data_IF_139623384927
#
_entry.id   IF_139623384927
#
_cell.length_a   1.000
_cell.length_b   1.000
_cell.length_c   1.000
_cell.angle_alpha   90.00
_cell.angle_beta   90.00
_cell.angle_gamma   90.00
#
_symmetry.space_group_name_H-M   'P 1'
#
loop_
_entity.id
_entity.type
_entity.pdbx_description
1 polymer ?
#
# COMPACT_ATOMS: atom_id res chain seq x y z
N UNK A 1 6.33 -4.23 13.39
CA UNK A 1 4.94 -3.41 12.89
C UNK A 1 5.25 -3.37 11.65
N UNK A 2 4.67 -2.84 10.54
CA UNK A 2 4.76 -2.81 9.35
C UNK A 2 3.47 -1.85 9.14
N UNK A 3 3.66 -0.40 8.75
CA UNK A 3 2.16 0.14 8.05
C UNK A 3 2.34 0.54 6.76
N UNK A 4 1.65 0.29 5.97
CA UNK A 4 1.26 0.97 4.59
C UNK A 4 -0.22 1.73 4.44
N UNK A 5 -0.11 2.91 4.01
CA UNK A 5 -0.79 3.65 3.25
C UNK A 5 -1.56 2.64 2.43
N UNK A 6 -2.83 1.65 2.32
CA UNK A 6 -3.45 1.24 1.54
C UNK A 6 -3.82 1.73 -0.04
N UNK A 7 -4.39 3.39 0.04
CA UNK A 7 -4.43 4.30 -0.32
C UNK A 7 -3.39 4.43 -1.41
N UNK A 8 -2.37 3.88 -1.13
CA UNK A 8 -1.55 4.43 -2.70
C UNK A 8 -0.78 2.93 -3.14
N UNK A 9 -0.04 2.48 -3.17
CA UNK A 9 0.07 1.04 -4.27
C UNK A 9 -0.12 -0.29 -3.74
N UNK A 10 -1.33 -0.47 -2.65
CA UNK A 10 -1.49 -1.57 -2.70
C UNK A 10 -3.51 -1.26 -3.25
N UNK A 11 -3.58 -0.01 -3.08
CA UNK A 11 -5.22 0.30 -3.84
C UNK A 11 -4.61 0.65 -5.74
N UNK A 12 -3.97 1.39 -5.54
CA UNK A 12 -3.10 1.56 -7.12
C UNK A 12 -4.01 2.28 -8.12
N UNK A 13 -5.24 2.96 -7.42
CA UNK A 13 -6.11 3.31 -8.57
C UNK A 13 -6.61 4.52 -7.99
N UNK A 14 -6.22 5.11 -7.05
CA UNK A 14 -6.87 6.16 -6.42
C UNK A 14 -8.36 6.35 -6.29
N UNK A 15 -9.15 5.39 -5.94
CA UNK A 15 -10.15 5.06 -5.88
C UNK A 15 -11.06 4.63 -4.25
N UNK A 16 -9.61 3.98 -3.31
CA UNK A 16 -10.31 3.79 -2.05
C UNK A 16 -9.15 4.32 -1.08
N UNK A 17 -9.50 4.70 -0.09
CA UNK A 17 -8.38 5.24 1.33
C UNK A 17 -8.67 3.87 1.87
N UNK A 18 -7.69 3.67 2.78
CA UNK A 18 -7.10 2.85 3.86
C UNK A 18 -6.04 2.60 4.34
N UNK A 19 -5.90 1.99 5.25
CA UNK A 19 -4.22 1.42 5.86
C UNK A 19 -4.70 -0.01 5.95
N UNK A 20 -3.06 -0.79 6.42
CA UNK A 20 -2.43 -1.78 6.18
C UNK A 20 -1.46 -2.16 6.74
N UNK A 21 -2.13 -2.79 8.25
CA UNK A 21 -0.89 -3.66 9.52
C UNK A 21 -0.71 -4.56 8.98
N UNK A 22 0.66 -5.02 8.79
CA UNK A 22 1.69 -6.74 9.12
C UNK A 22 2.44 -6.38 10.06
N UNK A 23 2.30 -7.97 10.46
CA UNK A 23 3.51 -8.19 11.72
C UNK A 23 3.48 -9.27 12.42
N UNK A 24 3.96 -9.59 13.24
CA UNK A 24 3.61 -10.74 14.05
C UNK A 24 2.22 -10.80 14.85
N UNK A 25 1.59 -11.84 15.20
CA UNK A 25 0.72 -11.97 15.20
C UNK A 25 -0.01 -11.52 16.49
N UNK A 26 0.65 -11.41 17.14
CA UNK A 26 0.23 -11.10 18.81
C UNK A 26 -0.27 -9.58 18.65
N UNK A 27 0.77 -8.67 18.35
CA UNK A 27 1.31 -7.33 17.69
C UNK A 27 -0.02 -6.85 16.86
N UNK A 28 -0.29 -7.37 16.11
CA UNK A 28 -1.43 -7.44 15.03
C UNK A 28 -3.05 -7.63 15.70
N UNK A 29 -2.69 -8.65 16.35
CA UNK A 29 -4.23 -9.17 17.06
C UNK A 29 -4.53 -8.22 18.01
N UNK A 30 -3.35 -7.12 18.96
CA UNK A 30 -3.79 -6.11 19.88
C UNK A 30 -3.89 -4.71 18.79
N UNK A 31 -3.98 -4.76 18.45
CA UNK A 31 -4.75 -3.62 17.32
C UNK A 31 -5.61 -3.90 16.17
N UNK A 32 -6.12 -5.14 16.44
CA UNK A 32 -7.29 -5.26 15.84
C UNK A 32 -7.91 -5.15 17.05
N UNK A 33 -7.82 -6.11 18.14
CA UNK A 33 -8.72 -5.41 19.18
C UNK A 33 -9.09 -4.07 19.61
N UNK A 34 -8.11 -2.99 19.30
CA UNK A 34 -8.31 -1.92 19.70
C UNK A 34 -9.13 -1.67 18.78
N UNK A 35 -9.24 -2.01 17.23
CA UNK A 35 -9.91 -1.22 16.47
C UNK A 35 -11.54 -1.97 16.15
N UNK A 36 -11.48 -3.05 17.44
CA UNK A 36 -13.12 -3.14 17.17
C UNK A 36 -13.56 -2.25 18.14
N UNK A 37 -13.23 -1.99 19.30
CA UNK A 37 -13.76 -1.00 20.67
C UNK A 37 -13.95 0.04 20.03
N UNK A 38 -12.84 0.90 19.40
CA UNK A 38 -12.71 2.21 18.73
C UNK A 38 -13.53 2.74 17.48
N UNK A 39 -13.96 1.22 16.66
CA UNK A 39 -14.69 1.19 15.86
C UNK A 39 -13.98 1.97 14.44
N UNK A 40 -12.93 1.95 14.44
CA UNK A 40 -12.05 2.22 13.31
C UNK A 40 -12.04 1.07 12.20
N UNK A 41 -12.69 0.20 11.77
CA UNK A 41 -13.02 0.08 10.86
C UNK A 41 -13.23 0.37 9.48
N UNK A 42 -12.49 -0.30 8.13
CA UNK A 42 -13.16 -0.13 6.99
C UNK A 42 -14.04 -0.34 6.42
N UNK A 43 -14.62 1.05 5.66
CA UNK A 43 -15.91 0.02 5.16
C UNK A 43 -15.87 -0.67 3.67
N UNK A 44 -16.94 -1.47 3.82
CA UNK A 44 -17.09 -2.48 2.94
C UNK A 44 -16.53 -2.28 1.38
N UNK A 45 -16.76 -1.35 1.02
CA UNK A 45 -16.72 -0.88 -0.52
C UNK A 45 -15.41 -0.06 -0.58
N UNK A 46 -14.44 0.24 0.60
CA UNK A 46 -12.96 0.75 0.17
C UNK A 46 -12.38 -0.80 0.64
N UNK A 47 -12.77 -2.15 1.01
CA UNK A 47 -11.98 -3.33 1.60
C UNK A 47 -12.24 -3.85 0.25
N UNK A 48 -13.62 -4.09 -0.87
CA UNK A 48 -13.63 -4.86 -1.75
C UNK A 48 -12.13 -4.13 -3.33
N UNK A 49 -12.45 -2.70 -3.20
CA UNK A 49 -11.48 -1.81 -4.13
C UNK A 49 -9.96 -2.00 -3.83
N UNK A 50 -9.57 -2.30 -1.96
CA UNK A 50 -8.42 -2.39 -1.99
C UNK A 50 -7.88 -4.12 -2.82
N UNK A 51 -9.15 -4.87 -2.12
CA UNK A 51 -8.70 -6.34 -2.45
C UNK A 51 -8.72 -6.32 -4.65
N UNK A 52 -9.42 -5.79 -4.46
CA UNK A 52 -9.38 -5.91 -6.44
C UNK A 52 -7.92 -5.39 -6.99
N UNK A 53 -7.81 -4.30 -6.22
CA UNK A 53 -6.29 -3.07 -6.65
C UNK A 53 -5.54 -4.15 -6.41
N UNK A 54 -5.17 -4.80 -5.45
CA UNK A 54 -4.31 -5.95 -4.77
C UNK A 54 -3.52 -6.57 -5.90
N UNK A 55 -4.61 -7.11 -6.60
CA UNK A 55 -4.71 -8.37 -7.73
C UNK A 55 -3.60 -7.90 -8.65
N UNK A 56 -3.72 -6.83 -9.34
CA UNK A 56 -2.06 -6.55 -10.17
C UNK A 56 -1.21 -5.84 -9.20
N UNK A 57 -1.01 -6.30 -7.90
CA UNK A 57 0.20 -5.32 -7.24
C UNK A 57 1.33 -5.86 -7.28
N UNK A 58 1.60 -6.96 -8.09
CA UNK A 58 2.79 -7.31 -8.25
C UNK A 58 3.28 -6.91 -9.45
N UNK A 59 2.14 -7.06 -10.33
CA UNK A 59 2.98 -6.59 -11.55
C UNK A 59 3.41 -4.89 -11.69
N UNK A 60 2.29 -3.93 -11.21
CA UNK A 60 2.57 -2.82 -10.52
C UNK A 60 3.99 -2.63 -10.10
N UNK A 61 3.86 -3.02 -8.93
CA UNK A 61 5.32 -2.76 -8.37
C UNK A 61 6.61 -3.16 -9.02
N UNK A 62 6.72 -3.94 -9.88
CA UNK A 62 7.58 -4.68 -10.64
C UNK A 62 7.97 -3.54 -11.72
N UNK A 63 6.86 -2.70 -12.71
CA UNK A 63 7.25 -2.27 -13.58
C UNK A 63 7.44 -0.67 -12.91
N UNK A 64 7.42 -0.21 -11.60
CA UNK A 64 7.50 1.12 -10.94
C UNK A 64 9.20 1.03 -10.41
N UNK A 65 9.09 -0.38 -10.25
CA UNK A 65 10.71 -0.72 -9.64
C UNK A 65 11.53 -0.05 -11.32
N UNK A 66 11.19 -0.89 -12.04
CA UNK A 66 12.39 -0.89 -13.21
C UNK A 66 12.02 0.91 -13.60
N UNK A 67 10.98 1.23 -13.85
CA UNK A 67 10.46 2.53 -14.42
C UNK A 67 11.68 3.91 -13.52
N UNK A 68 11.52 3.80 -12.31
CA UNK A 68 12.10 4.51 -11.32
C UNK A 68 13.67 4.48 -11.46
N UNK A 69 13.77 2.70 -11.46
CA UNK A 69 15.51 2.86 -11.45
C UNK A 69 16.05 3.27 -12.81
N UNK A 70 15.44 3.11 -14.37
CA UNK A 70 15.72 3.69 -15.75
C UNK A 70 15.79 5.49 -15.63
N UNK A 71 14.79 6.12 -14.82
CA UNK A 71 14.99 7.45 -14.31
C UNK A 71 15.77 7.70 -13.58
N UNK A 72 16.14 7.05 -12.90
CA UNK A 72 17.16 7.63 -11.62
C UNK A 72 18.39 7.39 -12.71
N UNK A 73 18.46 6.25 -13.25
CA UNK A 73 19.74 5.85 -13.70
C UNK A 73 20.16 7.57 -15.31
N UNK A 74 18.90 7.35 -15.52
CA UNK A 74 18.91 8.80 -16.84
C UNK A 74 19.33 10.78 -15.92
N UNK A 75 18.98 10.47 -15.19
CA UNK A 75 18.70 11.86 -13.90
C UNK A 75 20.42 12.00 -13.67
N UNK A 76 20.86 10.85 -13.39
CA UNK A 76 22.22 10.67 -12.33
C UNK A 76 23.44 11.11 -13.35
N UNK A 77 23.02 10.81 -15.14
CA UNK A 77 24.19 11.43 -16.23
C UNK A 77 23.49 12.78 -16.39
N UNK A 78 22.89 13.68 -15.91
CA UNK A 78 22.04 14.67 -16.28
C UNK A 78 23.11 15.72 -15.57
N UNK A 79 23.48 16.46 -16.85
CA UNK A 79 24.65 18.25 -16.34
C UNK A 79 23.84 18.55 -15.24
N UNK A 80 22.61 19.12 -14.99
CA UNK A 80 22.01 19.01 -14.17
C UNK A 80 21.65 19.28 -12.82
N UNK A 81 21.56 17.84 -12.54
CA UNK A 81 21.80 16.60 -11.26
C UNK A 81 23.04 17.02 -10.66
#
# INVERSE_FOLDING_TARGET
LVVHSATKYLGGHADALGGALCGRRDLVRAVFHFREITGATLDPMSAYLLLRGMKTLALRVQRQNESAQRVAQWLAAHPRV
#
